data_IF_536348131910
#
_entry.id   IF_536348131910
#
_cell.length_a   1.000
_cell.length_b   1.000
_cell.length_c   1.000
_cell.angle_alpha   90.00
_cell.angle_beta   90.00
_cell.angle_gamma   90.00
#
_symmetry.space_group_name_H-M   'P 1'
#
loop_
_entity.id
_entity.type
_entity.pdbx_description
1 polymer ?
#
# COMPACT_ATOMS: atom_id res chain seq x y z
N UNK A 1 8.22 -15.06 -19.00
CA UNK A 1 7.70 -15.02 -20.18
C UNK A 1 7.13 -16.10 -20.38
N UNK A 2 5.74 -16.15 -20.68
CA UNK A 2 4.78 -17.37 -21.11
C UNK A 2 3.07 -16.45 -20.86
N UNK A 3 2.78 -15.97 -21.91
CA UNK A 3 1.31 -16.15 -22.16
C UNK A 3 0.71 -17.07 -22.76
N UNK A 4 0.00 -17.61 -22.04
CA UNK A 4 -1.02 -19.20 -22.34
C UNK A 4 -2.47 -18.08 -23.32
N UNK A 5 -2.51 -18.30 -24.29
CA UNK A 5 -3.99 -17.49 -24.64
C UNK A 5 -4.84 -19.43 -25.38
N UNK A 6 -6.03 -18.97 -24.55
CA UNK A 6 -6.70 -19.72 -24.97
C UNK A 6 -7.68 -19.35 -26.08
N UNK A 7 -7.65 -19.23 -27.40
CA UNK A 7 -8.95 -19.21 -28.26
C UNK A 7 -9.39 -20.48 -28.54
N UNK A 8 -10.63 -20.95 -28.28
CA UNK A 8 -11.15 -21.51 -28.97
C UNK A 8 -12.36 -21.70 -30.46
N UNK A 9 -11.58 -22.56 -31.19
CA UNK A 9 -11.43 -22.53 -33.12
C UNK A 9 -12.79 -24.20 -33.29
N UNK A 10 -14.27 -23.32 -33.35
CA UNK A 10 -15.10 -24.52 -33.86
C UNK A 10 -15.29 -24.17 -35.16
N UNK A 11 -15.07 -25.09 -36.15
CA UNK A 11 -15.89 -24.82 -37.80
C UNK A 11 -15.49 -26.22 -38.58
N UNK A 12 -16.06 -27.10 -38.53
CA UNK A 12 -15.96 -27.94 -39.44
C UNK A 12 -16.35 -27.41 -40.82
N UNK A 13 -15.91 -28.04 -42.11
CA UNK A 13 -15.67 -27.68 -42.96
C UNK A 13 -16.96 -27.49 -44.27
N UNK A 14 -17.03 -26.53 -44.76
CA UNK A 14 -18.07 -26.98 -46.39
C UNK A 14 -17.62 -25.81 -47.16
N UNK A 15 -16.79 -26.36 -48.38
CA UNK A 15 -16.92 -25.65 -49.86
C UNK A 15 -17.71 -24.66 -50.05
N UNK A 16 -16.67 -23.77 -50.89
CA UNK A 16 -17.20 -22.94 -52.43
C UNK A 16 -17.88 -22.07 -52.67
N UNK A 17 -17.87 -20.81 -52.75
CA UNK A 17 -18.00 -20.10 -54.25
C UNK A 17 -17.76 -18.98 -54.19
N UNK A 18 -16.81 -18.03 -54.72
CA UNK A 18 -17.01 -16.43 -55.31
C UNK A 18 -17.29 -15.46 -53.82
N UNK A 19 -16.55 -14.85 -53.35
CA UNK A 19 -16.81 -13.55 -52.14
C UNK A 19 -15.66 -12.98 -52.19
N UNK A 20 -16.02 -11.61 -52.47
CA UNK A 20 -15.26 -10.39 -52.37
C UNK A 20 -13.73 -10.49 -51.23
N UNK A 21 -12.90 -10.28 -51.40
CA UNK A 21 -11.41 -10.16 -50.48
C UNK A 21 -12.08 -8.66 -49.27
N UNK A 22 -13.22 -9.01 -48.68
CA UNK A 22 -13.48 -8.47 -47.38
C UNK A 22 -11.83 -8.09 -46.37
N UNK A 23 -10.64 -7.74 -46.83
CA UNK A 23 -9.53 -7.69 -45.77
C UNK A 23 -10.39 -6.91 -44.53
N UNK A 24 -11.04 -8.13 -43.71
CA UNK A 24 -11.67 -7.63 -42.53
C UNK A 24 -10.24 -7.13 -41.42
N UNK A 25 -9.69 -6.00 -41.72
CA UNK A 25 -9.19 -5.71 -40.99
C UNK A 25 -9.25 -5.70 -39.52
N UNK A 26 -8.20 -6.80 -38.88
CA UNK A 26 -8.85 -7.11 -37.23
C UNK A 26 -7.95 -6.33 -36.78
N UNK A 27 -8.94 -5.25 -36.46
CA UNK A 27 -8.47 -4.13 -35.13
C UNK A 27 -8.35 -5.30 -33.84
N UNK A 28 -6.62 -5.07 -33.83
CA UNK A 28 -6.65 -5.37 -32.42
C UNK A 28 -6.42 -4.34 -31.45
N UNK A 29 -8.13 -4.20 -30.68
CA UNK A 29 -7.87 -2.85 -29.71
C UNK A 29 -6.64 -3.45 -28.54
N UNK A 30 -5.47 -3.06 -28.44
CA UNK A 30 -4.76 -2.97 -27.78
C UNK A 30 -5.20 -2.45 -26.01
N UNK A 31 -5.93 -3.45 -25.51
CA UNK A 31 -6.55 -2.63 -24.01
C UNK A 31 -4.71 -2.57 -23.39
N UNK A 32 -4.14 -0.49 -23.25
CA UNK A 32 -2.83 -0.58 -22.16
C UNK A 32 -3.91 -1.13 -21.10
N UNK A 33 -3.35 -2.19 -20.43
CA UNK A 33 -3.92 -2.00 -18.69
C UNK A 33 -2.87 -0.92 -18.46
N UNK A 34 -3.39 0.33 -18.32
CA UNK A 34 -3.49 2.19 -17.88
C UNK A 34 -2.82 1.28 -16.13
N UNK A 35 -1.40 1.03 -15.57
CA UNK A 35 -0.97 0.87 -14.39
C UNK A 35 -1.55 2.39 -13.61
N UNK A 36 -1.89 2.40 -12.79
CA UNK A 36 -2.06 3.14 -11.56
C UNK A 36 -0.80 4.47 -12.12
N UNK A 37 -1.88 5.77 -12.50
CA UNK A 37 -0.83 6.72 -13.03
C UNK A 37 -0.04 7.73 -11.33
N UNK A 38 -0.63 7.14 -10.03
CA UNK A 38 0.18 7.67 -8.85
C UNK A 38 0.05 6.72 -8.08
N UNK A 39 1.22 6.60 -7.53
CA UNK A 39 1.75 5.94 -6.25
C UNK A 39 1.54 6.92 -4.88
N UNK A 40 0.80 6.24 -3.91
CA UNK A 40 1.21 6.93 -2.88
C UNK A 40 1.97 5.87 -2.33
N UNK A 41 2.88 6.66 -1.47
CA UNK A 41 4.18 5.44 -0.43
C UNK A 41 3.86 6.35 1.07
N UNK A 42 3.65 5.59 1.61
CA UNK A 42 3.26 6.31 3.01
C UNK A 42 4.37 5.42 4.32
N UNK A 43 5.09 6.10 4.90
CA UNK A 43 6.36 5.92 5.93
C UNK A 43 5.50 5.75 7.22
N UNK A 44 5.24 4.75 8.16
CA UNK A 44 4.58 5.00 9.62
C UNK A 44 5.15 3.73 10.38
N UNK A 45 4.52 3.91 11.68
CA UNK A 45 4.78 3.55 12.67
C UNK A 45 3.42 2.65 12.77
N UNK A 46 3.38 1.60 14.05
CA UNK A 46 2.65 1.05 14.66
C UNK A 46 1.68 1.27 15.78
N UNK A 47 2.51 2.47 16.45
CA UNK A 47 1.87 2.97 18.04
C UNK A 47 1.88 4.78 17.49
N UNK A 48 2.07 5.26 16.42
CA UNK A 48 2.06 6.48 15.93
C UNK A 48 0.69 7.08 16.23
N UNK A 49 0.31 8.29 16.91
CA UNK A 49 -1.57 8.76 16.65
C UNK A 49 -1.56 9.37 15.75
N UNK A 50 -0.11 10.11 14.96
CA UNK A 50 -0.66 10.62 13.39
C UNK A 50 -0.93 9.47 12.73
N UNK A 51 -0.09 8.67 12.59
CA UNK A 51 -0.21 7.31 11.74
C UNK A 51 -1.64 6.79 11.72
N UNK A 52 -1.94 6.45 13.01
CA UNK A 52 -3.33 6.01 13.14
C UNK A 52 -4.08 7.16 12.64
N UNK A 53 -4.13 8.21 12.71
CA UNK A 53 -5.14 9.49 12.65
C UNK A 53 -5.21 9.22 10.97
N UNK A 54 -4.11 9.14 10.24
CA UNK A 54 -4.15 9.27 8.69
C UNK A 54 -4.23 8.18 8.26
N UNK A 55 -4.12 7.21 8.51
CA UNK A 55 -4.30 5.43 8.30
C UNK A 55 -6.06 5.14 8.71
N UNK A 56 -6.62 5.45 9.14
CA UNK A 56 -8.29 5.53 9.90
C UNK A 56 -8.97 6.51 9.68
N UNK A 57 -8.67 7.74 9.02
CA UNK A 57 -9.57 9.20 8.54
C UNK A 57 -9.71 9.63 7.37
N UNK A 58 -7.99 8.75 6.94
CA UNK A 58 -7.78 9.19 5.70
C UNK A 58 -8.10 8.40 4.25
N UNK A 59 -6.40 7.73 4.89
CA UNK A 59 -6.79 6.27 3.70
C UNK A 59 -7.41 5.30 3.80
N UNK A 60 -8.17 4.53 4.60
CA UNK A 60 -8.89 3.49 4.50
C UNK A 60 -10.22 4.07 3.61
N UNK A 61 -11.08 5.15 4.27
CA UNK A 61 -11.85 5.59 3.79
C UNK A 61 -12.27 5.81 2.30
N UNK A 62 -10.92 6.67 1.92
CA UNK A 62 -10.31 6.91 0.60
C UNK A 62 -10.05 5.91 -0.56
N UNK A 63 -9.07 4.75 0.26
CA UNK A 63 -8.39 4.19 -0.77
C UNK A 63 -9.89 2.90 -1.80
N UNK A 64 -11.20 2.50 -0.93
CA UNK A 64 -11.66 1.77 -1.97
C UNK A 64 -12.53 3.03 -3.54
N UNK A 65 -12.20 3.76 -3.12
CA UNK A 65 -12.45 5.30 -4.24
C UNK A 65 -11.44 5.54 -5.31
N UNK A 66 -10.56 5.38 -5.08
CA UNK A 66 -8.86 5.93 -5.45
C UNK A 66 -7.86 4.24 -6.34
N UNK A 67 -8.46 2.94 -5.91
CA UNK A 67 -7.50 2.11 -6.34
C UNK A 67 -7.35 2.00 -7.28
N UNK A 68 -8.45 2.28 -8.03
CA UNK A 68 -7.93 2.13 -9.71
C UNK A 68 -7.07 3.11 -10.38
N UNK A 69 -6.53 4.22 -9.54
CA UNK A 69 -5.79 5.24 -10.03
C UNK A 69 -4.76 5.71 -9.28
N UNK A 70 -4.83 4.81 -8.39
CA UNK A 70 -3.73 5.34 -7.04
C UNK A 70 -3.10 3.58 -6.37
N UNK A 71 -1.78 3.57 -6.85
CA UNK A 71 -0.76 2.42 -6.31
C UNK A 71 -0.71 2.94 -4.48
N UNK A 72 -0.90 1.60 -3.92
CA UNK A 72 -0.08 1.83 -2.70
C UNK A 72 1.34 1.17 -2.51
N UNK A 73 2.26 1.71 -1.48
CA UNK A 73 3.36 1.38 -0.96
C UNK A 73 3.74 1.95 0.52
N UNK A 74 3.72 0.54 1.33
CA UNK A 74 3.12 0.95 2.67
C UNK A 74 4.79 0.76 3.52
N UNK A 75 4.91 1.47 4.21
CA UNK A 75 6.25 1.17 4.95
C UNK A 75 6.51 1.22 6.57
N UNK A 76 5.60 0.10 7.28
CA UNK A 76 5.42 0.05 8.72
C UNK A 76 7.24 0.02 9.26
N UNK A 77 7.79 1.18 9.89
CA UNK A 77 8.92 1.27 10.39
C UNK A 77 9.22 2.30 11.09
N UNK A 78 9.80 3.61 10.02
CA UNK A 78 9.34 4.62 10.76
C UNK A 78 10.85 5.61 11.48
N UNK A 79 10.87 5.76 12.84
CA UNK A 79 11.51 6.30 13.92
C UNK A 79 12.17 4.96 14.56
N UNK A 80 12.38 3.77 13.98
CA UNK A 80 12.79 2.97 14.68
C UNK A 80 14.45 2.59 14.21
N UNK A 81 15.01 1.86 14.84
CA UNK A 81 17.00 1.74 14.10
C UNK A 81 17.27 0.37 14.24
N UNK A 82 17.66 -0.45 14.31
CA UNK A 82 18.24 -1.51 14.33
C UNK A 82 19.65 -1.51 15.44
N UNK A 83 19.64 -2.20 15.98
CA UNK A 83 20.63 -2.76 17.39
C UNK A 83 21.09 -3.93 17.03
N UNK A 84 22.45 -4.06 16.51
CA UNK A 84 23.40 -5.52 16.61
C UNK A 84 24.01 -5.77 17.82
N UNK A 85 23.69 -7.11 18.29
CA UNK A 85 24.35 -7.45 19.35
C UNK A 85 25.31 -7.92 19.25
N UNK A 86 26.26 -8.42 20.04
CA UNK A 86 27.54 -9.20 20.23
C UNK A 86 27.75 -10.32 19.31
N UNK A 87 26.11 -10.92 19.74
CA UNK A 87 26.02 -12.31 19.39
C UNK A 87 25.76 -12.15 17.70
N UNK A 88 26.02 -11.36 17.26
CA UNK A 88 25.14 -11.07 15.82
C UNK A 88 23.76 -10.60 15.59
N UNK A 89 22.96 -11.01 16.79
CA UNK A 89 21.45 -10.95 16.75
C UNK A 89 21.09 -9.43 16.21
N UNK A 90 20.32 -9.28 15.50
CA UNK A 90 19.70 -7.77 15.60
C UNK A 90 18.15 -7.60 16.67
N UNK A 91 18.22 -6.40 17.02
CA UNK A 91 17.20 -5.89 18.09
C UNK A 91 16.41 -4.73 17.02
N UNK A 92 15.31 -4.09 17.69
CA UNK A 92 15.24 -2.96 16.84
C UNK A 92 14.89 -1.97 18.37
N UNK A 93 15.28 -0.50 18.31
CA UNK A 93 14.55 0.07 18.71
C UNK A 93 13.55 0.81 18.66
N UNK A 94 12.45 1.40 19.15
CA UNK A 94 11.41 1.99 18.16
C UNK A 94 10.69 3.19 19.22
N UNK A 95 10.22 4.06 18.79
CA UNK A 95 10.05 5.64 19.71
C UNK A 95 9.26 5.19 20.33
N UNK A 96 7.98 4.30 19.94
CA UNK A 96 7.30 4.03 21.34
C UNK A 96 6.99 2.65 22.00
N UNK A 97 8.57 2.17 22.16
CA UNK A 97 8.96 1.03 22.89
C UNK A 97 9.00 0.07 21.82
N UNK A 98 8.65 -1.19 22.89
CA UNK A 98 8.94 -2.59 21.97
C UNK A 98 7.08 -2.72 21.36
N UNK A 99 6.62 -2.29 22.35
CA UNK A 99 5.14 -2.87 21.32
C UNK A 99 5.43 -2.41 19.94
N UNK A 100 5.92 -1.21 19.72
CA UNK A 100 5.80 -0.58 18.45
C UNK A 100 6.76 -1.27 17.61
N UNK A 101 7.22 -1.66 17.84
CA UNK A 101 8.45 -2.79 17.56
C UNK A 101 7.44 -4.10 17.03
N UNK A 102 6.55 -4.54 17.89
CA UNK A 102 6.00 -5.63 18.04
C UNK A 102 4.76 -5.72 16.73
N UNK A 103 4.41 -4.48 16.60
CA UNK A 103 3.37 -4.28 15.70
C UNK A 103 3.55 -3.36 14.54
N UNK A 104 4.97 -3.15 13.93
CA UNK A 104 5.69 -2.54 13.31
C UNK A 104 6.26 -4.42 12.39
N UNK A 105 6.51 -5.23 12.84
CA UNK A 105 6.62 -6.22 12.17
C UNK A 105 5.72 -7.08 12.21
N UNK A 106 4.64 -6.95 12.92
CA UNK A 106 3.36 -7.89 12.60
C UNK A 106 2.47 -6.56 10.94
N UNK A 107 2.71 -5.88 10.65
CA UNK A 107 2.08 -5.03 9.43
C UNK A 107 3.32 -5.31 8.33
N UNK A 108 4.78 -5.58 8.91
CA UNK A 108 5.58 -6.11 7.85
C UNK A 108 5.35 -7.77 7.14
N UNK A 109 5.18 -8.37 8.29
CA UNK A 109 4.52 -9.72 7.68
C UNK A 109 3.54 -9.90 6.92
N UNK A 110 2.76 -9.56 7.61
CA UNK A 110 1.52 -9.30 6.85
C UNK A 110 1.36 -8.65 5.26
N UNK A 111 2.61 -7.74 5.06
CA UNK A 111 2.41 -7.01 3.75
C UNK A 111 3.60 -8.19 2.79
N UNK A 112 4.46 -8.97 3.49
CA UNK A 112 5.73 -9.68 2.71
C UNK A 112 4.32 -10.91 2.65
N UNK A 113 3.37 -11.02 2.55
CA UNK A 113 2.45 -12.01 2.40
C UNK A 113 1.65 -11.89 0.87
N UNK A 114 2.03 -10.84 0.73
CA UNK A 114 1.53 -9.58 -0.50
C UNK A 114 0.12 -9.64 -0.46
N UNK A 115 -0.52 -9.49 -0.07
CA UNK A 115 -2.30 -8.87 -0.09
C UNK A 115 -2.42 -8.19 -0.58
N UNK A 116 -3.52 -8.32 -1.63
CA UNK A 116 -4.27 -6.96 -2.15
C UNK A 116 -4.32 -5.32 -1.59
N UNK A 117 -3.87 -4.76 -1.79
CA UNK A 117 -3.81 -3.27 -1.27
C UNK A 117 -4.89 -2.97 -0.33
N UNK A 118 -6.02 -3.63 -0.84
CA UNK A 118 -7.69 -3.04 -0.30
C UNK A 118 -7.31 -3.95 1.21
N UNK A 119 -7.38 -5.27 0.42
CA UNK A 119 -7.51 -6.00 2.27
C UNK A 119 -6.16 -5.60 3.31
N UNK A 120 -4.69 -5.02 2.75
CA UNK A 120 -3.98 -5.02 3.64
C UNK A 120 -4.51 -3.69 4.69
N UNK A 121 -4.70 -2.32 3.74
CA UNK A 121 -5.46 -1.17 4.35
C UNK A 121 -6.78 -1.73 5.11
N UNK A 122 -7.62 -2.78 5.10
CA UNK A 122 -8.81 -3.00 5.73
C UNK A 122 -8.00 -3.80 7.26
N UNK A 123 -6.91 -4.22 6.84
CA UNK A 123 -6.10 -4.87 8.12
C UNK A 123 -5.42 -4.00 8.80
N UNK A 124 -5.09 -3.33 8.65
CA UNK A 124 -4.53 -2.06 9.48
C UNK A 124 -5.31 -1.05 9.79
N UNK A 125 -6.53 -0.64 9.25
CA UNK A 125 -7.41 0.16 9.52
C UNK A 125 -8.27 -0.98 10.76
N UNK A 126 -8.46 -2.15 10.61
CA UNK A 126 -9.54 -2.74 11.77
C UNK A 126 -8.44 -2.77 12.82
N UNK A 127 -7.02 -3.36 12.76
CA UNK A 127 -6.06 -3.17 13.78
C UNK A 127 -6.05 -2.13 14.72
N UNK A 128 -5.06 -1.16 13.69
CA UNK A 128 -5.55 0.23 14.81
C UNK A 128 -6.42 0.55 15.02
N UNK A 129 -8.04 0.54 14.31
CA UNK A 129 -9.00 1.03 15.16
C UNK A 129 -9.28 0.46 16.23
N UNK A 130 -8.74 -0.75 17.05
CA UNK A 130 -8.75 -1.47 18.25
C UNK A 130 -7.75 -1.27 19.04
N UNK A 131 -7.22 -0.23 19.20
CA UNK A 131 -5.71 0.13 19.80
C UNK A 131 -5.71 1.47 20.46
N UNK A 132 -6.33 2.57 20.17
CA UNK A 132 -6.52 4.04 21.03
C UNK A 132 -5.99 4.04 22.33
N UNK A 133 -6.19 2.93 23.13
CA UNK A 133 -6.11 2.79 24.47
C UNK A 133 -5.57 1.79 24.94
N UNK A 134 -4.79 1.00 24.30
CA UNK A 134 -4.44 -0.55 24.51
C UNK A 134 -3.23 -1.34 25.25
N UNK A 135 -2.73 -1.53 26.55
CA UNK A 135 -1.51 -2.02 26.95
C UNK A 135 -1.39 -3.47 26.35
N UNK A 136 -0.91 -3.75 25.27
CA UNK A 136 -1.55 -5.05 24.91
C UNK A 136 -0.04 -5.78 24.78
N UNK A 137 0.21 -6.93 24.89
CA UNK A 137 1.75 -7.45 25.08
C UNK A 137 1.87 -8.08 23.75
N UNK A 138 3.12 -8.85 23.48
CA UNK A 138 3.44 -9.18 21.99
C UNK A 138 2.75 -10.44 21.82
N UNK A 139 1.76 -11.61 22.83
CA UNK A 139 0.84 -12.32 22.76
C UNK A 139 -0.63 -11.75 22.04
N UNK A 140 -0.86 -11.02 22.53
CA UNK A 140 -2.04 -10.90 22.37
C UNK A 140 -2.36 -9.40 20.66
N UNK A 141 -0.92 -9.10 20.77
CA UNK A 141 -0.91 -8.59 19.11
C UNK A 141 -1.06 -9.47 18.15
N UNK A 142 0.13 -10.65 18.21
CA UNK A 142 -0.55 -11.58 17.83
C UNK A 142 -1.58 -12.26 17.55
N UNK A 143 -2.25 -12.71 18.65
CA UNK A 143 -3.99 -12.90 18.84
C UNK A 143 -4.84 -12.23 17.76
N UNK A 144 -4.71 -10.44 18.09
CA UNK A 144 -5.59 -9.64 17.45
C UNK A 144 -5.16 -9.95 16.12
N UNK A 145 -4.03 -9.61 15.27
CA UNK A 145 -3.42 -9.63 14.06
C UNK A 145 -3.73 -11.32 13.61
N UNK A 146 -4.50 -12.08 14.07
CA UNK A 146 -4.81 -13.40 13.65
C UNK A 146 -6.33 -13.46 13.13
N UNK A 147 -6.89 -12.49 14.34
CA UNK A 147 -8.73 -12.41 14.17
C UNK A 147 -9.11 -11.40 13.27
N UNK A 148 -7.56 -10.93 12.38
CA UNK A 148 -8.08 -9.56 11.40
C UNK A 148 -7.61 -9.81 10.45
N UNK A 149 -7.28 -11.24 9.89
CA UNK A 149 -6.46 -11.28 9.20
C UNK A 149 -7.16 -11.52 7.96
N UNK A 150 -6.73 -11.40 7.11
CA UNK A 150 -7.87 -11.31 5.41
C UNK A 150 -7.71 -12.37 5.15
N UNK A 151 -9.05 -13.98 4.96
CA UNK A 151 -9.30 -14.79 4.48
C UNK A 151 -8.41 -15.18 3.45
N UNK A 152 -7.94 -14.55 2.65
CA UNK A 152 -6.85 -14.98 1.34
C UNK A 152 -5.67 -15.18 2.01
N UNK A 153 -5.18 -14.69 3.10
CA UNK A 153 -4.33 -14.68 3.39
C UNK A 153 -3.63 -16.04 4.80
N UNK A 154 -2.50 -16.82 4.81
CA UNK A 154 -2.55 -17.61 6.04
C UNK A 154 -1.57 -17.30 7.30
N UNK A 155 -2.46 -17.79 8.38
CA UNK A 155 -2.00 -17.14 9.64
C UNK A 155 -0.09 -17.57 9.68
N UNK A 156 -0.24 -19.17 9.44
CA UNK A 156 0.87 -19.83 9.85
C UNK A 156 2.27 -19.13 9.07
N UNK A 157 2.19 -18.95 7.64
CA UNK A 157 2.92 -17.88 7.06
C UNK A 157 3.29 -16.31 7.55
N UNK A 158 2.47 -15.70 8.07
CA UNK A 158 2.49 -14.33 8.84
C UNK A 158 3.34 -14.76 10.31
N UNK A 159 2.64 -15.51 10.59
CA UNK A 159 3.19 -15.88 12.13
C UNK A 159 4.98 -16.50 11.70
N UNK A 160 5.35 -17.31 10.98
CA UNK A 160 6.67 -18.15 10.52
C UNK A 160 7.70 -16.71 10.14
N UNK A 161 6.52 -15.94 8.90
CA UNK A 161 7.91 -14.04 9.57
C UNK A 161 7.88 -13.75 10.34
N UNK A 162 7.27 -14.02 11.16
CA UNK A 162 7.24 -13.01 12.35
C UNK A 162 8.34 -13.55 13.72
N UNK A 163 8.05 -14.92 13.99
CA UNK A 163 9.13 -15.58 14.81
C UNK A 163 10.61 -15.34 13.47
N UNK A 164 10.57 -15.78 12.55
CA UNK A 164 11.82 -16.15 11.79
C UNK A 164 12.29 -15.25 11.21
N UNK A 165 13.82 -14.92 10.62
CA UNK A 165 14.95 -14.11 10.21
C UNK A 165 13.82 -13.27 9.25
N UNK A 166 12.68 -13.88 8.55
CA UNK A 166 11.80 -13.11 7.81
C UNK A 166 12.04 -11.75 8.12
N UNK A 167 10.94 -11.96 8.79
CA UNK A 167 10.70 -10.64 9.70
C UNK A 167 11.94 -9.19 10.19
N UNK A 168 13.18 -9.97 10.44
CA UNK A 168 13.94 -9.01 10.45
C UNK A 168 14.56 -8.68 9.53
N UNK A 169 14.51 -9.25 8.13
CA UNK A 169 15.14 -8.36 7.15
C UNK A 169 14.14 -8.17 6.41
N UNK A 170 12.72 -7.38 6.65
CA UNK A 170 11.89 -7.20 6.42
C UNK A 170 12.38 -5.65 7.45
N UNK A 171 12.60 -5.63 8.36
CA UNK A 171 12.55 -4.26 8.83
C UNK A 171 13.81 -4.12 8.58
N UNK A 172 14.88 -4.29 8.37
CA UNK A 172 16.23 -3.95 7.68
C UNK A 172 16.65 -3.19 6.65
N UNK A 173 15.37 -3.99 5.63
CA UNK A 173 15.05 -3.64 4.29
C UNK A 173 14.23 -2.23 4.38
N UNK A 174 13.60 -1.79 5.06
CA UNK A 174 12.74 -1.02 5.52
C UNK A 174 13.95 0.36 6.14
N UNK A 175 14.45 0.04 6.97
CA UNK A 175 15.60 0.77 7.38
C UNK A 175 16.70 1.66 6.58
N UNK A 176 16.83 0.39 5.54
CA UNK A 176 18.10 0.62 4.47
C UNK A 176 17.14 2.02 3.30
N UNK A 177 15.82 1.39 3.39
CA UNK A 177 14.85 2.31 2.14
C UNK A 177 14.91 3.37 2.54
N UNK A 178 14.74 3.51 3.97
CA UNK A 178 14.54 4.61 4.60
C UNK A 178 15.39 5.82 5.11
N UNK A 179 16.91 4.99 4.54
CA UNK A 179 18.01 5.91 4.90
C UNK A 179 18.54 6.73 3.83
N UNK A 180 17.89 6.08 2.35
CA UNK A 180 17.96 6.61 0.80
C UNK A 180 17.22 7.44 0.53
N UNK A 181 16.62 8.41 1.80
CA UNK A 181 14.80 9.28 1.62
C UNK A 181 15.97 10.09 1.40
N UNK A 182 15.74 11.04 0.23
CA UNK A 182 16.01 12.82 0.14
C UNK A 182 14.85 13.38 0.01
N UNK A 183 14.08 14.66 0.57
CA UNK A 183 14.70 14.32 2.24
C UNK A 183 14.72 13.45 3.21
N UNK A 184 15.35 13.30 3.88
CA UNK A 184 15.16 12.72 5.02
C UNK A 184 14.18 12.26 5.65
N UNK A 185 13.56 11.38 6.57
CA UNK A 185 12.38 11.26 6.66
C UNK A 185 12.34 11.78 8.32
N UNK A 186 11.30 13.29 8.00
CA UNK A 186 11.31 14.85 9.27
C UNK A 186 10.77 14.46 10.16
N UNK A 187 9.67 13.11 9.86
CA UNK A 187 8.44 12.87 10.56
C UNK A 187 7.70 11.79 10.38
N UNK A 188 7.00 11.57 11.27
CA UNK A 188 5.84 10.25 10.37
C UNK A 188 4.42 10.71 10.82
N UNK A 189 3.21 10.44 10.10
CA UNK A 189 3.16 9.47 8.72
C UNK A 189 3.89 10.40 7.61
N UNK A 190 4.88 9.99 7.11
CA UNK A 190 5.72 10.81 5.88
C UNK A 190 4.72 10.43 4.56
N UNK A 191 4.00 11.35 4.20
CA UNK A 191 3.24 11.00 2.92
C UNK A 191 4.17 11.51 1.68
N UNK A 192 4.08 10.47 0.54
CA UNK A 192 5.40 11.19 -0.77
C UNK A 192 4.55 10.33 -1.95
N UNK A 193 3.80 11.33 -2.75
CA UNK A 193 3.60 10.75 -4.36
C UNK A 193 4.43 11.03 -5.55
N UNK A 194 4.51 9.33 -5.95
CA UNK A 194 6.22 9.11 -6.90
C UNK A 194 6.64 9.37 -6.56
N UNK A 195 7.42 8.90 -5.11
CA UNK A 195 8.52 9.03 -4.24
C UNK A 195 8.82 10.61 -4.15
N UNK A 196 8.19 11.65 -4.26
CA UNK A 196 8.90 12.88 -3.63
C UNK A 196 7.85 13.41 -2.67
N UNK A 197 8.69 14.11 -1.90
CA UNK A 197 8.13 15.30 -0.78
C UNK A 197 7.87 16.12 -0.76
N UNK A 198 6.53 16.67 -0.89
CA UNK A 198 6.23 17.96 -0.45
C UNK A 198 5.35 18.13 0.44
N UNK A 199 5.86 19.18 0.96
CA UNK A 199 5.48 19.59 2.95
C UNK A 199 3.97 19.77 2.99
N UNK A 200 3.39 20.53 1.81
CA UNK A 200 2.15 21.52 1.57
C UNK A 200 1.34 20.29 1.36
N UNK A 201 1.96 19.31 -0.09
CA UNK A 201 0.93 17.99 -0.25
C UNK A 201 0.58 17.07 0.08
N UNK A 202 1.79 16.80 1.70
CA UNK A 202 1.74 15.94 2.61
C UNK A 202 0.40 16.35 3.67
N UNK A 203 0.54 17.84 3.76
CA UNK A 203 -0.34 18.31 4.87
C UNK A 203 -1.75 18.31 3.99
N UNK A 204 -1.90 18.67 2.51
CA UNK A 204 -3.31 18.54 2.49
C UNK A 204 -3.82 16.87 1.94
N UNK A 205 -3.13 15.96 1.95
CA UNK A 205 -3.31 14.57 2.15
C UNK A 205 -3.48 14.20 3.56
N UNK A 206 -2.96 14.76 4.40
CA UNK A 206 -3.42 14.48 6.12
C UNK A 206 -4.73 15.08 6.35
N UNK A 207 -5.48 16.11 6.01
CA UNK A 207 -6.31 16.53 5.85
C UNK A 207 -7.90 15.90 5.05
N UNK A 208 -7.23 15.98 3.61
CA UNK A 208 -8.53 15.61 2.35
C UNK A 208 -7.15 14.81 1.55
N UNK A 209 -7.54 13.43 1.79
CA UNK A 209 -6.25 12.23 0.77
C UNK A 209 -7.11 12.56 -0.56
N UNK A 210 -8.40 12.09 -0.56
CA UNK A 210 -8.95 12.03 -1.39
C UNK A 210 -9.04 13.39 -2.50
N UNK A 211 -9.17 14.90 -2.41
CA UNK A 211 -8.82 16.06 -3.17
C UNK A 211 -7.39 15.74 -3.63
N UNK A 212 -6.81 15.76 -2.42
CA UNK A 212 -5.34 15.31 -2.77
C UNK A 212 -4.95 14.59 -3.79
N UNK A 213 -4.78 13.90 -4.23
CA UNK A 213 -4.95 12.30 -4.98
C UNK A 213 -5.69 13.37 -6.47
N UNK A 214 -7.34 13.34 -6.23
CA UNK A 214 -7.92 14.30 -7.72
C UNK A 214 -7.13 15.47 -8.18
N UNK A 215 -6.60 16.26 -6.88
CA UNK A 215 -5.84 17.02 -7.84
C UNK A 215 -4.05 16.57 -8.10
N UNK A 216 -3.81 15.76 -7.92
CA UNK A 216 -2.19 14.85 -8.57
C UNK A 216 -2.36 14.22 -9.60
N UNK A 217 -3.97 13.68 -10.05
CA UNK A 217 -4.00 12.65 -11.16
C UNK A 217 -3.99 13.71 -12.10
N UNK A 218 -3.50 13.33 -13.34
CA UNK A 218 -3.90 14.36 -15.15
C UNK A 218 -4.96 13.67 -15.32
N UNK A 219 -4.90 12.48 -15.92
CA UNK A 219 -5.68 11.20 -16.78
C UNK A 219 -6.51 10.62 -15.42
N UNK A 220 -7.79 9.83 -15.98
CA UNK A 220 -7.71 8.50 -15.70
C UNK A 220 -9.00 9.03 -14.38
N UNK A 221 -9.02 10.25 -13.75
CA UNK A 221 -9.58 10.59 -12.55
C UNK A 221 -10.74 9.65 -12.34
N UNK A 222 -10.66 9.05 -11.21
CA UNK A 222 -12.14 8.24 -10.35
C UNK A 222 -13.14 8.98 -10.47
N UNK A 223 -14.56 8.42 -10.53
CA UNK A 223 -15.57 9.16 -9.95
C UNK A 223 -15.55 9.90 -8.70
N UNK A 224 -15.31 9.43 -7.64
CA UNK A 224 -15.51 10.40 -6.61
C UNK A 224 -14.08 11.71 -6.99
N UNK A 225 -13.11 11.91 -7.78
CA UNK A 225 -12.77 13.47 -8.31
C UNK A 225 -14.05 14.38 -8.65
N UNK A 226 -14.93 13.82 -9.23
CA UNK A 226 -16.11 14.49 -9.85
C UNK A 226 -16.85 15.75 -8.66
N UNK A 227 -16.88 15.33 -7.54
CA UNK A 227 -17.28 16.23 -6.43
C UNK A 227 -16.06 16.77 -5.59
N UNK A 228 -14.96 16.70 -6.02
CA UNK A 228 -13.81 17.46 -5.44
C UNK A 228 -13.45 18.48 -6.48
N UNK A 229 -13.84 18.64 -7.47
CA UNK A 229 -13.64 19.15 -9.27
C UNK A 229 -13.50 20.91 -8.16
N UNK A 230 -12.49 21.32 -7.96
CA UNK A 230 -12.33 23.01 -7.40
C UNK A 230 -12.24 23.09 -5.73
N UNK A 231 -11.38 23.02 -5.33
CA UNK A 231 -10.76 24.47 -4.51
C UNK A 231 -9.42 24.87 -4.44
N UNK A 232 -8.82 25.42 -6.55
CA UNK A 232 -7.70 25.59 -6.23
C UNK A 232 -7.35 27.06 -5.75
N UNK A 233 -6.52 26.77 -4.42
CA UNK A 233 -6.14 28.19 -3.64
C UNK A 233 -5.55 28.81 -4.95
N UNK A 234 -5.52 29.97 -5.00
CA UNK A 234 -4.93 30.80 -6.10
C UNK A 234 -3.44 30.76 -5.30
N UNK A 235 -2.56 29.96 -6.66
CA UNK A 235 -0.62 30.55 -6.55
C UNK A 235 -0.75 31.98 -6.48
N UNK A 236 -0.38 32.46 -5.19
CA UNK A 236 0.13 33.45 -4.74
C UNK A 236 0.88 34.25 -5.87
N UNK A 237 0.25 35.62 -6.41
CA UNK A 237 1.40 36.13 -7.06
C UNK A 237 2.66 36.79 -6.47
#
# INVERSE_FOLDING_TARGET
MSLTEVCIYNLTKMFVSKLVLFFAATVCVSSSVQGADLTLTVFYEGLCPLCYQFIVNQLYPSYPKLADSLKLDLVPYGWSSSIRGNDGKVTFECQHGDDECHVNRIHACVLDQNPSSLDYVTFIYQYLSKTDLRDLNERQELELAQSLLPSSLSWDSVSDCYHGERGTELLLGYEERQAQLNPELPWVPNIRFNGVYDAEVEYQAMVDLTATVCNLLEDNKPDVCKDHVTKTHPKNA
#
